data_IF_263143962083
#
_entry.id   IF_263143962083
#
_cell.length_a   1.000
_cell.length_b   1.000
_cell.length_c   1.000
_cell.angle_alpha   90.00
_cell.angle_beta   90.00
_cell.angle_gamma   90.00
#
_symmetry.space_group_name_H-M   'P 1'
#
loop_
_entity.id
_entity.type
_entity.pdbx_description
1 polymer ?
#
# COMPACT_ATOMS: atom_id res chain seq x y z
N UNK A 1 -8.58 -4.97 -2.38
CA UNK A 1 -9.04 -5.49 -1.10
C UNK A 1 -8.07 -7.25 -0.57
N UNK A 2 -7.69 -7.20 0.67
CA UNK A 2 -7.14 -7.96 1.52
C UNK A 2 -7.68 -8.98 2.41
N UNK A 3 -7.10 -10.18 2.69
CA UNK A 3 -7.76 -10.76 3.80
C UNK A 3 -6.28 -11.40 4.70
N UNK A 4 -6.86 -11.86 5.77
CA UNK A 4 -6.37 -12.68 6.89
C UNK A 4 -6.34 -14.04 7.13
N UNK A 5 -7.86 -14.26 6.62
CA UNK A 5 -8.55 -15.44 6.45
C UNK A 5 -9.71 -15.65 5.51
N UNK A 6 -10.29 -17.15 5.45
CA UNK A 6 -11.54 -17.40 4.96
C UNK A 6 -12.70 -16.70 5.44
N UNK A 7 -13.02 -16.18 6.64
CA UNK A 7 -13.66 -15.74 7.14
C UNK A 7 -13.61 -13.88 7.86
N UNK A 8 -12.26 -13.53 6.82
CA UNK A 8 -12.08 -11.63 7.14
C UNK A 8 -11.35 -11.65 6.32
N UNK A 9 -12.10 -10.86 5.59
CA UNK A 9 -11.10 -10.30 4.15
C UNK A 9 -11.99 -8.58 4.22
N UNK A 10 -11.39 -7.68 3.74
CA UNK A 10 -11.80 -6.31 3.74
C UNK A 10 -12.09 -5.46 2.28
N UNK A 11 -12.71 -4.93 1.54
CA UNK A 11 -12.61 -4.83 0.50
C UNK A 11 -13.04 -2.99 0.70
N UNK A 12 -12.06 -1.78 0.01
CA UNK A 12 -12.15 -0.73 -0.10
C UNK A 12 -12.58 -0.40 -1.25
N UNK A 13 -12.85 1.14 -1.17
CA UNK A 13 -13.25 2.08 -2.30
C UNK A 13 -14.08 3.10 -2.48
N UNK A 14 -15.14 3.58 -3.06
CA UNK A 14 -15.84 4.65 -3.08
C UNK A 14 -17.38 4.46 -3.40
N UNK A 15 -18.29 4.68 -2.51
CA UNK A 15 -19.57 4.66 -2.72
C UNK A 15 -20.08 5.77 -3.26
N UNK A 16 -20.97 6.15 -4.28
CA UNK A 16 -21.47 7.36 -5.49
C UNK A 16 -22.47 7.04 -6.43
N UNK A 17 -23.08 8.01 -6.72
CA UNK A 17 -23.78 8.01 -7.48
C UNK A 17 -25.18 9.36 -8.25
N UNK A 18 -25.88 9.90 -8.57
CA UNK A 18 -26.68 10.39 -9.18
C UNK A 18 -26.57 11.94 -8.59
N UNK A 19 -25.14 12.49 -8.74
CA UNK A 19 -24.57 13.73 -8.59
C UNK A 19 -24.53 14.06 -6.79
N UNK A 20 -24.07 13.10 -6.34
CA UNK A 20 -23.70 13.00 -4.94
C UNK A 20 -22.25 12.71 -4.71
N UNK A 21 -21.71 13.62 -4.21
CA UNK A 21 -20.31 13.32 -3.98
C UNK A 21 -19.72 12.19 -3.18
N UNK A 22 -18.47 11.60 -4.07
CA UNK A 22 -18.41 10.08 -3.64
C UNK A 22 -18.18 10.10 -2.11
N UNK A 23 -18.19 8.97 -1.30
CA UNK A 23 -17.73 8.68 0.02
C UNK A 23 -17.34 7.63 0.28
N UNK A 24 -15.98 7.51 1.17
CA UNK A 24 -15.51 6.51 1.16
C UNK A 24 -16.02 5.10 1.75
N UNK A 25 -15.38 3.80 1.14
CA UNK A 25 -16.18 2.57 1.27
C UNK A 25 -15.48 1.89 1.86
N UNK A 26 -15.77 1.08 2.98
CA UNK A 26 -15.37 -0.61 3.36
C UNK A 26 -16.25 -1.61 3.61
N UNK A 27 -16.24 -2.64 3.32
CA UNK A 27 -16.99 -3.69 3.03
C UNK A 27 -15.85 -4.63 3.98
N UNK A 28 -16.73 -5.52 4.94
CA UNK A 28 -15.83 -6.42 5.28
C UNK A 28 -16.59 -7.67 5.48
N UNK A 29 -15.97 -8.76 4.85
CA UNK A 29 -16.64 -10.21 4.94
C UNK A 29 -16.85 -11.33 5.74
N UNK A 30 -17.48 -11.46 6.51
CA UNK A 30 -17.15 -12.61 7.90
C UNK A 30 -17.07 -14.07 7.67
N UNK A 31 -17.04 -14.75 6.50
CA UNK A 31 -16.91 -15.73 6.17
C UNK A 31 -18.53 -16.01 5.33
N UNK A 32 -19.43 -15.54 5.74
CA UNK A 32 -20.63 -15.72 5.38
C UNK A 32 -21.27 -14.48 4.03
N UNK A 33 -21.40 -12.98 4.70
CA UNK A 33 -21.76 -12.15 3.96
C UNK A 33 -20.81 -11.40 4.40
N UNK A 34 -21.32 -10.08 3.13
CA UNK A 34 -20.62 -8.97 2.92
C UNK A 34 -21.53 -7.94 3.85
N UNK A 35 -20.89 -7.18 4.64
CA UNK A 35 -21.80 -5.70 5.38
C UNK A 35 -20.74 -4.51 4.90
N UNK A 36 -21.34 -3.62 5.08
CA UNK A 36 -20.68 -2.24 4.71
C UNK A 36 -20.16 -1.91 6.65
N UNK A 37 -18.95 -1.32 6.72
CA UNK A 37 -18.92 -0.58 7.99
C UNK A 37 -18.31 0.88 7.83
N UNK A 38 -18.76 1.39 8.70
CA UNK A 38 -18.49 3.05 8.49
C UNK A 38 -16.91 3.33 8.53
N UNK A 39 -16.52 4.32 7.72
CA UNK A 39 -15.68 4.93 7.78
C UNK A 39 -15.21 6.90 7.87
N UNK A 40 -14.67 6.99 9.00
CA UNK A 40 -14.64 8.46 9.28
C UNK A 40 -14.60 9.19 7.89
N UNK A 41 -15.70 10.52 7.51
CA UNK A 41 -14.96 11.05 7.12
C UNK A 41 -13.98 12.55 7.14
N UNK A 42 -13.79 12.85 6.12
CA UNK A 42 -12.64 14.05 6.23
C UNK A 42 -13.69 15.45 6.53
N UNK A 43 -13.54 16.12 7.30
CA UNK A 43 -14.48 17.16 7.10
C UNK A 43 -14.23 18.24 6.12
N UNK A 44 -15.10 18.71 5.38
CA UNK A 44 -15.20 19.48 4.37
C UNK A 44 -14.76 19.02 3.04
N UNK A 45 -14.40 17.41 3.17
CA UNK A 45 -14.62 17.21 1.51
C UNK A 45 -15.80 16.85 1.09
N UNK A 46 -15.33 16.91 -0.33
CA UNK A 46 -16.80 17.02 -1.75
C UNK A 46 -16.48 15.62 -1.93
N UNK A 47 -15.81 14.82 -1.75
CA UNK A 47 -15.08 13.51 -2.80
C UNK A 47 -14.14 12.55 -2.04
N UNK A 48 -14.33 11.43 -1.32
CA UNK A 48 -13.66 10.36 -0.45
C UNK A 48 -13.25 9.27 -1.09
N UNK A 49 -11.93 8.53 -1.17
CA UNK A 49 -12.23 7.07 -2.08
C UNK A 49 -11.10 6.24 -1.06
N UNK A 50 -11.09 5.67 -0.83
CA UNK A 50 -10.31 4.39 -0.44
C UNK A 50 -9.71 3.58 -1.50
N UNK A 51 -8.06 4.04 -1.78
CA UNK A 51 -7.69 2.66 -2.98
C UNK A 51 -6.74 1.74 -2.47
N UNK A 52 -6.99 1.72 -1.14
CA UNK A 52 -5.95 0.12 -0.82
C UNK A 52 -6.46 -0.19 0.62
N UNK A 53 -6.67 -1.32 1.04
CA UNK A 53 -6.31 -1.97 2.19
C UNK A 53 -5.40 -3.00 2.59
N UNK A 54 -4.99 -2.52 4.17
CA UNK A 54 -4.01 -4.24 4.40
C UNK A 54 -4.69 -4.73 5.51
N UNK A 55 -4.87 -6.36 5.81
CA UNK A 55 -4.87 -6.49 6.72
C UNK A 55 -3.68 -6.77 7.51
N UNK A 56 -3.76 -6.82 8.97
CA UNK A 56 -2.82 -6.34 10.44
C UNK A 56 -2.39 -7.41 10.98
N UNK A 57 -3.67 -7.78 11.53
CA UNK A 57 -3.92 -9.11 11.90
C UNK A 57 -5.83 -9.39 11.73
N UNK A 58 -6.24 -10.28 12.73
CA UNK A 58 -7.44 -11.10 12.53
C UNK A 58 -8.64 -10.00 12.96
N UNK A 59 -7.78 -8.92 13.81
CA UNK A 59 -8.92 -7.62 14.09
C UNK A 59 -8.04 -6.32 14.11
N UNK A 60 -7.73 -6.29 13.04
CA UNK A 60 -6.48 -4.96 12.47
C UNK A 60 -6.47 -4.83 10.83
N UNK A 61 -6.66 -3.77 10.73
CA UNK A 61 -6.77 -3.52 9.05
C UNK A 61 -6.23 -2.17 9.15
N UNK A 62 -5.70 -1.80 7.86
CA UNK A 62 -4.85 -0.53 7.78
C UNK A 62 -5.69 0.06 6.69
N UNK A 63 -6.20 0.92 6.10
CA UNK A 63 -6.59 1.35 4.13
C UNK A 63 -6.05 3.14 4.41
N UNK A 64 -5.94 3.05 3.38
CA UNK A 64 -5.40 4.58 2.56
C UNK A 64 -6.22 5.16 1.70
N UNK A 65 -6.18 6.36 1.24
CA UNK A 65 -6.77 6.59 -0.23
C UNK A 65 -6.68 8.08 0.14
N UNK A 66 -7.51 8.77 -0.82
CA UNK A 66 -7.60 10.25 -1.25
C UNK A 66 -9.20 10.88 -0.27
N UNK A 67 -8.78 12.03 -0.35
CA UNK A 67 -9.96 12.86 -0.17
C UNK A 67 -10.03 14.63 -0.92
N UNK A 68 -10.97 14.99 -1.61
CA UNK A 68 -11.45 16.07 -2.44
C UNK A 68 -11.72 16.92 -1.91
N UNK A 69 -10.47 18.28 -1.79
CA UNK A 69 -10.97 19.24 -1.11
C UNK A 69 -10.87 21.01 -2.03
N UNK A 70 -11.75 21.90 -1.81
CA UNK A 70 -12.02 22.57 -3.02
C UNK A 70 -12.57 22.51 -4.69
N UNK A 71 -13.14 23.19 -4.82
CA UNK A 71 -13.82 23.49 -6.32
C UNK A 71 -13.31 23.50 -7.39
N UNK A 72 -11.81 24.73 -6.72
CA UNK A 72 -11.21 25.29 -7.44
C UNK A 72 -9.87 24.78 -7.47
N UNK A 73 -8.82 23.60 -7.39
CA UNK A 73 -7.43 23.50 -7.47
C UNK A 73 -7.40 22.55 -6.10
N UNK A 74 -7.71 22.46 -5.51
CA UNK A 74 -7.15 22.37 -4.14
C UNK A 74 -6.55 20.98 -3.68
N UNK A 75 -6.88 20.13 -5.08
CA UNK A 75 -6.16 18.53 -5.24
C UNK A 75 -6.70 17.72 -4.35
N UNK A 76 -6.51 16.44 -4.68
CA UNK A 76 -6.22 15.19 -3.73
C UNK A 76 -5.39 15.19 -2.38
N UNK A 77 -5.89 15.39 -1.42
CA UNK A 77 -5.14 15.17 0.12
C UNK A 77 -4.97 13.42 0.38
N UNK A 78 -3.87 13.45 0.95
CA UNK A 78 -3.92 11.68 1.60
C UNK A 78 -5.17 11.62 2.63
N UNK A 79 -5.26 10.53 2.70
CA UNK A 79 -6.14 9.67 3.99
C UNK A 79 -5.67 8.20 4.94
N UNK A 80 -5.79 8.36 5.90
CA UNK A 80 -5.48 7.13 6.25
C UNK A 80 -6.45 6.69 7.40
N UNK A 81 -6.75 5.28 7.25
CA UNK A 81 -7.93 4.76 8.64
C UNK A 81 -7.24 3.60 9.22
N UNK A 82 -7.32 3.15 10.35
CA UNK A 82 -7.24 2.28 11.28
C UNK A 82 -8.08 1.81 11.62
N UNK A 83 -8.46 0.38 11.59
CA UNK A 83 -9.52 -0.89 12.34
C UNK A 83 -8.38 -1.29 13.16
N UNK A 84 -9.52 -1.10 14.03
CA UNK A 84 -9.00 -1.39 16.26
C UNK A 84 -9.33 -3.12 16.46
N UNK A 85 -10.19 -3.52 15.39
CA UNK A 85 -11.34 -4.84 15.19
C UNK A 85 -12.65 -4.05 15.53
N UNK A 86 -13.27 -3.17 15.92
CA UNK A 86 -14.20 -2.59 16.25
C UNK A 86 -14.84 -1.13 15.66
N UNK A 87 -13.71 -0.11 14.78
CA UNK A 87 -14.34 0.98 14.05
C UNK A 87 -13.55 1.49 13.81
N UNK A 88 -13.07 2.40 12.33
CA UNK A 88 -12.37 2.46 11.71
C UNK A 88 -11.83 4.15 12.21
N UNK A 89 -10.92 4.07 12.42
CA UNK A 89 -10.06 5.61 13.18
C UNK A 89 -9.41 6.22 12.34
N UNK A 90 -9.43 7.53 11.64
CA UNK A 90 -8.19 8.33 10.90
C UNK A 90 -7.10 8.86 11.74
N UNK A 91 -6.58 8.42 10.54
CA UNK A 91 -4.69 8.42 11.18
C UNK A 91 -4.21 9.60 10.48
N UNK A 92 -3.02 10.77 10.89
CA UNK A 92 -2.58 11.56 10.97
C UNK A 92 -1.93 11.13 9.52
N UNK A 93 -1.96 12.06 8.13
CA UNK A 93 -0.93 11.41 7.03
C UNK A 93 0.17 12.45 7.40
N UNK A 94 1.64 11.88 7.18
CA UNK A 94 2.30 13.27 7.42
C UNK A 94 2.73 14.05 5.70
N UNK A 95 3.31 15.75 6.25
CA UNK A 95 3.55 15.70 4.63
C UNK A 95 4.55 15.35 4.46
N UNK A 96 4.16 14.75 2.75
CA UNK A 96 5.37 14.29 2.05
C UNK A 96 5.96 15.88 1.34
N UNK A 97 7.47 15.53 1.18
CA UNK A 97 8.40 16.52 1.17
C UNK A 97 8.06 16.66 -0.62
N UNK A 98 8.35 17.82 -0.74
CA UNK A 98 8.23 18.25 -2.19
C UNK A 98 6.85 18.14 -3.34
N UNK A 99 5.82 17.37 -2.40
CA UNK A 99 4.34 17.24 -2.87
C UNK A 99 3.97 18.76 -2.92
N UNK A 100 3.38 19.10 -3.72
CA UNK A 100 2.80 20.50 -3.34
C UNK A 100 0.91 20.18 -3.43
N UNK A 101 0.75 19.21 -4.66
CA UNK A 101 -0.96 19.07 -4.18
C UNK A 101 -1.08 17.67 -5.19
N UNK A 102 -2.33 16.91 -5.25
CA UNK A 102 -2.87 15.82 -5.96
C UNK A 102 -1.72 14.78 -5.02
N UNK A 103 -1.90 14.29 -4.19
CA UNK A 103 -0.83 13.57 -3.09
C UNK A 103 -2.17 12.20 -2.84
N UNK A 104 -1.96 11.12 -3.61
CA UNK A 104 -2.76 10.30 -3.95
C UNK A 104 -1.92 9.11 -3.21
N UNK A 105 -2.00 8.19 -2.34
CA UNK A 105 -1.92 6.85 -1.97
C UNK A 105 -2.13 5.64 -3.18
N UNK A 106 -1.37 4.93 -3.83
CA UNK A 106 -2.11 3.80 -4.58
C UNK A 106 -1.91 2.79 -3.94
N UNK A 107 -1.02 2.12 -3.00
CA UNK A 107 -1.24 1.08 -2.01
C UNK A 107 -0.50 0.62 -1.16
N UNK A 108 -1.01 0.08 -0.13
CA UNK A 108 0.22 -0.15 1.15
C UNK A 108 0.31 -1.80 1.12
N UNK A 109 1.14 -1.95 2.00
CA UNK A 109 1.77 -3.17 2.20
C UNK A 109 2.09 -3.16 3.89
N UNK A 110 2.26 -4.29 4.58
CA UNK A 110 2.67 -4.58 6.11
C UNK A 110 4.02 -5.72 5.90
N UNK A 111 5.30 -5.30 6.80
CA UNK A 111 5.71 -6.67 6.99
C UNK A 111 6.93 -5.90 8.23
N UNK A 112 7.61 -7.22 8.93
CA UNK A 112 8.56 -6.67 10.27
C UNK A 112 8.01 -5.29 10.62
N UNK A 113 6.61 -5.21 11.24
CA UNK A 113 6.07 -4.30 12.26
C UNK A 113 6.93 -3.02 11.55
N UNK A 114 6.60 -2.98 9.96
CA UNK A 114 6.36 -1.51 9.31
C UNK A 114 5.30 -1.11 8.04
N UNK A 115 4.22 -0.64 8.25
CA UNK A 115 3.74 -0.20 6.99
C UNK A 115 4.42 0.70 5.74
N UNK A 116 4.23 0.50 4.84
CA UNK A 116 4.74 0.84 3.24
C UNK A 116 4.00 1.20 2.65
N UNK A 117 3.51 2.48 2.11
CA UNK A 117 2.39 3.23 1.16
C UNK A 117 3.14 3.80 0.38
N UNK A 118 2.91 3.38 -0.93
CA UNK A 118 3.45 4.27 -2.13
C UNK A 118 1.83 4.79 -2.85
N UNK A 119 2.60 5.50 -3.22
CA UNK A 119 1.53 6.58 -4.53
C UNK A 119 2.45 7.70 -5.35
N UNK A 120 1.79 8.33 -5.68
CA UNK A 120 2.23 9.62 -7.01
C UNK A 120 1.20 10.86 -6.18
N UNK A 121 2.21 12.23 -6.50
CA UNK A 121 1.94 13.44 -6.41
C UNK A 121 2.19 14.45 -6.76
N UNK A 122 1.95 15.86 -7.06
CA UNK A 122 2.42 17.01 -7.96
C UNK A 122 3.88 17.80 -7.06
N UNK A 123 4.46 17.67 -7.79
CA UNK A 123 5.38 18.55 -7.55
C UNK A 123 5.56 19.88 -8.18
N UNK A 124 6.39 20.92 -8.19
CA UNK A 124 6.81 21.98 -8.88
C UNK A 124 7.78 21.45 -10.55
N UNK A 125 8.09 20.39 -10.22
CA UNK A 125 9.21 19.73 -11.56
C UNK A 125 8.08 19.30 -12.06
N UNK A 126 6.72 18.35 -11.56
CA UNK A 126 5.85 17.65 -12.34
C UNK A 126 5.30 16.33 -11.20
N UNK A 127 4.75 15.64 -11.62
CA UNK A 127 4.48 14.39 -11.21
C UNK A 127 5.61 13.54 -10.71
N UNK A 128 5.48 12.78 -9.28
CA UNK A 128 6.40 12.68 -8.48
C UNK A 128 5.85 11.38 -7.94
N UNK A 129 6.38 9.55 -7.87
CA UNK A 129 6.40 9.23 -6.98
C UNK A 129 6.36 9.40 -5.25
N UNK A 130 5.86 8.64 -4.53
CA UNK A 130 6.37 8.86 -3.30
C UNK A 130 6.08 7.32 -2.88
N UNK A 131 7.22 7.42 -1.58
CA UNK A 131 6.97 6.14 -0.98
C UNK A 131 6.74 6.50 1.03
N UNK A 132 6.50 6.61 1.57
CA UNK A 132 5.64 6.77 3.01
C UNK A 132 6.01 5.34 3.73
N UNK A 133 6.68 5.65 4.93
CA UNK A 133 6.45 4.51 6.23
C UNK A 133 6.01 4.49 7.18
N UNK A 134 5.69 3.74 7.91
CA UNK A 134 4.56 4.09 9.35
C UNK A 134 4.75 2.79 10.03
N UNK A 135 4.25 2.42 10.83
CA UNK A 135 3.91 1.76 12.17
C UNK A 135 2.42 1.86 12.46
N UNK A 136 1.63 0.81 12.83
CA UNK A 136 0.41 1.01 13.62
C UNK A 136 0.72 1.80 14.80
N UNK A 137 1.31 2.34 15.59
CA UNK A 137 0.96 2.96 16.76
C UNK A 137 1.69 4.39 16.19
N UNK A 138 2.11 4.89 15.17
CA UNK A 138 1.99 6.15 14.67
C UNK A 138 2.94 6.24 13.38
N UNK A 139 3.11 7.27 12.53
CA UNK A 139 4.12 7.39 11.48
C UNK A 139 5.32 7.58 11.60
N UNK A 140 6.81 7.21 10.81
CA UNK A 140 7.70 7.88 11.01
C UNK A 140 8.34 7.65 9.17
N UNK A 141 8.19 8.92 8.46
CA UNK A 141 8.58 8.67 7.19
C UNK A 141 10.03 8.52 6.90
N UNK A 142 10.13 7.20 5.85
CA UNK A 142 11.26 6.82 5.50
C UNK A 142 11.47 7.43 4.00
N UNK A 143 12.34 8.08 4.14
CA UNK A 143 12.48 8.39 2.83
C UNK A 143 12.57 7.74 1.28
N UNK A 144 12.43 7.89 0.75
CA UNK A 144 12.82 7.06 -0.70
C UNK A 144 14.56 7.11 -0.89
N UNK A 145 15.05 5.70 -1.86
CA UNK A 145 16.36 5.64 -2.07
C UNK A 145 17.16 6.90 -1.91
N UNK A 146 18.06 6.82 -1.20
CA UNK A 146 20.05 6.40 -1.54
C UNK A 146 20.63 7.93 -1.65
N UNK A 147 19.44 8.97 -1.88
CA UNK A 147 19.74 10.56 -2.00
C UNK A 147 17.99 11.52 -1.83
N UNK A 148 17.16 11.10 -1.82
CA UNK A 148 15.89 11.00 -1.59
C UNK A 148 15.28 11.27 -3.15
N UNK A 149 15.90 11.30 -4.00
CA UNK A 149 14.96 10.96 -5.16
C UNK A 149 14.62 10.10 -6.28
N UNK A 150 13.46 9.85 -6.60
CA UNK A 150 12.66 8.70 -7.51
C UNK A 150 12.99 9.29 -9.26
N UNK A 151 12.79 8.23 -10.03
CA UNK A 151 13.12 8.80 -11.14
C UNK A 151 12.12 10.32 -11.61
N UNK A 152 12.08 11.21 -11.90
CA UNK A 152 11.33 12.28 -12.62
C UNK A 152 10.19 11.55 -13.10
N UNK A 153 8.63 11.94 -12.96
CA UNK A 153 7.96 11.70 -13.18
C UNK A 153 7.23 10.29 -13.33
N UNK A 154 7.93 9.69 -11.65
CA UNK A 154 7.52 8.50 -11.47
C UNK A 154 5.78 8.09 -11.17
N UNK A 155 5.58 6.76 -10.97
CA UNK A 155 4.07 6.65 -10.30
C UNK A 155 4.15 5.13 -10.16
N UNK A 156 3.98 5.15 -8.72
CA UNK A 156 4.58 4.17 -7.91
C UNK A 156 2.54 3.71 -7.91
N UNK A 157 2.67 2.17 -8.05
CA UNK A 157 1.52 1.73 -7.98
C UNK A 157 1.30 0.65 -7.51
N UNK A 158 1.92 -0.72 -7.04
CA UNK A 158 1.72 -1.26 -6.07
C UNK A 158 3.06 -1.68 -4.83
N UNK A 159 2.72 -1.87 -4.00
CA UNK A 159 4.03 -2.96 -3.42
C UNK A 159 3.50 -3.83 -2.59
N UNK A 160 4.44 -4.98 -2.18
CA UNK A 160 4.48 -5.73 -1.80
C UNK A 160 6.03 -6.28 -0.46
N UNK A 161 5.21 -6.98 0.46
CA UNK A 161 6.12 -7.62 1.74
C UNK A 161 6.51 -9.18 0.87
N UNK A 162 8.05 -9.24 0.99
CA UNK A 162 8.57 -10.44 0.81
C UNK A 162 9.57 -10.95 2.04
N UNK A 163 8.70 -12.12 2.77
CA UNK A 163 9.47 -12.38 4.28
C UNK A 163 10.89 -12.50 3.74
N UNK A 164 11.96 -12.22 4.19
CA UNK A 164 13.07 -12.43 3.85
C UNK A 164 14.18 -11.68 2.87
N UNK A 165 13.22 -10.80 2.11
CA UNK A 165 13.79 -10.14 0.94
C UNK A 165 13.83 -8.69 0.98
N UNK A 166 12.60 -8.18 1.52
CA UNK A 166 12.26 -6.89 2.05
C UNK A 166 11.30 -6.29 1.65
N UNK A 167 11.07 -5.19 0.98
CA UNK A 167 9.40 -4.65 0.78
C UNK A 167 10.00 -4.29 -1.15
N UNK A 168 9.17 -4.76 -2.01
CA UNK A 168 9.13 -4.47 -3.12
C UNK A 168 7.78 -3.63 -4.01
N UNK A 169 8.25 -2.49 -4.71
CA UNK A 169 7.64 -1.48 -5.08
C UNK A 169 7.42 -1.83 -6.74
N UNK A 170 6.15 -1.35 -7.73
CA UNK A 170 6.65 -1.67 -9.08
C UNK A 170 5.52 -0.50 -9.29
N UNK A 171 5.59 0.34 -11.08
CA UNK A 171 5.28 1.46 -11.41
C UNK A 171 5.40 1.90 -12.70
N UNK A 172 5.83 3.05 -13.08
CA UNK A 172 6.40 3.59 -13.83
C UNK A 172 7.13 4.95 -13.84
N UNK A 173 7.78 5.16 -14.95
CA UNK A 173 8.54 6.37 -14.89
C UNK A 173 8.16 7.20 -16.43
N UNK A 174 8.58 8.34 -16.65
CA UNK A 174 8.61 9.38 -17.84
C UNK A 174 9.39 10.11 -18.05
N UNK A 175 11.31 9.70 -17.73
CA UNK A 175 11.58 10.94 -17.57
C UNK A 175 11.93 11.84 -18.70
N UNK A 176 11.33 11.42 -19.39
CA UNK A 176 11.62 12.29 -20.88
C UNK A 176 10.38 12.54 -21.83
N UNK A 177 9.06 12.33 -20.82
CA UNK A 177 8.05 12.42 -21.30
C UNK A 177 7.57 12.40 -22.65
N UNK A 178 8.44 11.39 -23.35
CA UNK A 178 8.06 10.45 -24.33
C UNK A 178 7.57 9.24 -24.31
N UNK A 179 8.31 8.50 -23.22
CA UNK A 179 8.05 6.74 -23.56
C UNK A 179 8.01 6.60 -21.71
N UNK A 180 6.81 6.43 -21.39
CA UNK A 180 6.82 5.61 -19.54
C UNK A 180 7.35 4.10 -19.57
N UNK A 181 8.27 4.14 -18.79
CA UNK A 181 9.59 2.96 -18.65
C UNK A 181 8.88 2.18 -17.53
N UNK A 182 8.94 0.62 -17.09
CA UNK A 182 8.46 0.35 -16.12
C UNK A 182 9.66 0.79 -15.01
N UNK A 183 9.30 0.84 -14.27
CA UNK A 183 10.01 0.56 -12.53
C UNK A 183 10.02 -0.15 -11.66
N UNK A 184 10.94 -0.37 -11.26
CA UNK A 184 11.09 -1.62 -10.00
C UNK A 184 12.26 -1.34 -9.14
N UNK A 185 11.26 -1.21 -7.60
CA UNK A 185 12.47 -0.96 -6.36
C UNK A 185 12.25 -2.08 -5.58
N UNK A 186 13.16 -1.78 -4.82
CA UNK A 186 13.55 -3.06 -3.61
C UNK A 186 13.77 -2.40 -2.47
N UNK A 187 13.57 -2.62 -1.51
CA UNK A 187 14.21 -1.73 0.27
C UNK A 187 15.21 -3.49 0.75
N UNK A 188 16.12 -3.17 0.97
CA UNK A 188 16.86 -4.36 1.85
C UNK A 188 17.15 -4.28 2.98
N UNK A 189 16.14 -2.95 3.57
CA UNK A 189 16.18 -3.32 5.16
C UNK A 189 17.20 -1.96 5.52
N UNK A 190 17.70 -1.28 4.53
CA UNK A 190 18.21 -0.16 4.90
C UNK A 190 18.01 1.24 3.69
N UNK A 191 18.15 0.86 2.26
CA UNK A 191 17.87 1.85 1.19
C UNK A 191 16.81 1.40 0.32
N UNK A 192 16.02 1.99 -0.22
CA UNK A 192 15.61 1.42 -1.26
C UNK A 192 16.72 1.64 -2.78
N UNK A 193 16.50 0.47 -3.59
CA UNK A 193 17.22 0.08 -5.00
C UNK A 193 16.72 -0.17 -6.06
N UNK A 194 16.56 0.82 -6.61
CA UNK A 194 16.21 0.44 -8.25
C UNK A 194 16.47 -0.97 -9.03
N UNK A 195 15.81 -2.07 -9.20
CA UNK A 195 15.55 -3.14 -9.81
C UNK A 195 15.88 -2.87 -11.44
N UNK A 196 16.57 -3.68 -12.77
CA UNK A 196 16.33 -3.77 -13.83
C UNK A 196 14.76 -3.90 -14.01
N UNK A 197 14.05 -3.11 -15.28
CA UNK A 197 12.91 -3.62 -15.88
C UNK A 197 13.50 -3.65 -17.51
N UNK A 198 13.75 -4.95 -17.76
CA UNK A 198 13.91 -4.80 -19.30
C UNK A 198 12.79 -3.95 -20.08
N UNK A 199 13.04 -3.48 -20.81
CA UNK A 199 12.23 -2.83 -21.82
C UNK A 199 11.52 -4.05 -22.61
N UNK A 200 10.40 -3.43 -22.87
CA UNK A 200 9.06 -4.57 -23.42
C UNK A 200 8.22 -3.34 -24.27
N UNK A 201 8.30 -3.33 -25.60
CA UNK A 201 8.00 -2.63 -26.64
C UNK A 201 8.24 -1.01 -26.20
N UNK A 202 7.44 0.13 -26.61
CA UNK A 202 7.76 1.18 -26.76
C UNK A 202 7.41 2.20 -25.55
N UNK A 203 6.04 1.37 -24.67
CA UNK A 203 5.56 1.93 -23.28
C UNK A 203 5.80 0.72 -22.33
N UNK A 204 5.71 0.79 -21.04
CA UNK A 204 5.92 -0.70 -20.13
C UNK A 204 5.81 0.42 -19.30
N UNK A 205 4.58 -0.08 -18.27
CA UNK A 205 4.32 0.03 -17.01
C UNK A 205 4.10 -1.63 -15.79
N UNK A 206 4.27 -1.17 -14.71
CA UNK A 206 4.21 -2.47 -14.18
C UNK A 206 3.13 -1.90 -12.79
N UNK A 207 1.82 -2.55 -12.85
CA UNK A 207 0.70 -2.08 -12.29
C UNK A 207 0.12 -2.61 -10.77
N UNK A 208 0.64 -4.20 -10.92
CA UNK A 208 0.69 -4.68 -9.46
C UNK A 208 2.23 -5.51 -8.80
N UNK A 209 2.13 -5.91 -8.00
CA UNK A 209 2.94 -6.97 -7.75
C UNK A 209 2.69 -7.60 -6.19
N UNK A 210 2.61 -9.12 -6.18
CA UNK A 210 2.37 -9.68 -5.26
C UNK A 210 2.93 -10.84 -4.71
N UNK A 211 3.53 -11.41 -3.72
CA UNK A 211 4.41 -12.60 -3.13
C UNK A 211 3.65 -13.34 -2.09
N UNK A 212 3.55 -14.90 -2.49
CA UNK A 212 3.48 -15.55 -1.28
C UNK A 212 5.26 -16.20 -0.81
N UNK A 213 4.99 -15.86 0.16
CA UNK A 213 6.12 -16.38 1.54
C UNK A 213 6.05 -17.90 1.66
N UNK A 214 6.45 -18.50 1.21
CA UNK A 214 7.17 -20.24 1.22
C UNK A 214 7.25 -20.49 2.69
N UNK A 215 6.16 -20.87 3.84
CA UNK A 215 6.37 -21.26 4.50
C UNK A 215 7.01 -22.48 4.37
N UNK A 216 8.19 -22.81 4.78
CA UNK A 216 9.20 -24.04 5.08
C UNK A 216 8.16 -24.44 6.10
N UNK A 217 7.46 -25.97 6.02
CA UNK A 217 7.41 -26.68 6.64
C UNK A 217 8.67 -27.62 7.67
N UNK A 218 8.68 -27.52 8.42
CA UNK A 218 9.92 -28.39 9.69
C UNK A 218 9.81 -29.67 9.30
N UNK A 219 10.43 -30.65 8.84
CA UNK A 219 10.16 -31.49 8.91
C UNK A 219 10.58 -32.09 10.65
N UNK A 220 9.55 -32.42 11.42
CA UNK A 220 9.45 -33.08 12.86
C UNK A 220 9.73 -34.80 12.76
N UNK A 221 11.07 -34.82 12.08
CA UNK A 221 11.27 -35.93 12.48
C UNK A 221 12.45 -36.27 13.87
N UNK A 222 11.44 -36.78 14.96
CA UNK A 222 12.15 -36.85 16.20
C UNK A 222 12.50 -38.93 15.83
N UNK A 223 13.95 -39.00 16.09
CA UNK A 223 14.46 -40.35 15.85
C UNK A 223 13.79 -40.81 16.76
N UNK A 224 12.68 -41.67 16.89
CA UNK A 224 12.46 -42.97 17.95
C UNK A 224 13.81 -43.71 17.72
N UNK A 225 14.50 -43.90 19.05
CA UNK A 225 15.72 -45.13 19.24
C UNK A 225 14.74 -46.17 19.03
N UNK A 226 14.87 -47.19 18.17
CA UNK A 226 14.74 -48.63 18.52
C UNK A 226 16.28 -48.96 18.78
N UNK A 227 15.64 -49.76 20.47
CA UNK A 227 16.44 -51.07 21.10
C UNK A 227 16.37 -52.13 20.38
N UNK A 228 17.72 -52.16 20.16
CA UNK A 228 17.41 -53.78 19.27
C UNK A 228 17.99 -54.64 20.72
N UNK A 229 16.93 -55.45 21.23
CA UNK A 229 16.80 -56.85 21.65
C UNK A 229 17.58 -57.79 20.43
N UNK A 230 18.91 -58.59 21.29
CA UNK A 230 19.59 -59.82 21.03
C UNK A 230 19.85 -60.46 22.03
N UNK A 231 19.66 -61.62 22.07
CA UNK A 231 20.32 -62.79 22.85
C UNK A 231 21.21 -62.76 23.51
#
# INVERSE_FOLDING_TARGET
MDGSGPTDVWAVGKAGGGGVAASALAMHYDGAAWAVVDVPEPVGSFGTALTAVRTLSLTSAFAVGRAEFGLAGGGNQPIAVQWDGTVWTSVPVPVVPGCVKDIVPNDVTSGSGRLVVVGHCLTDAGEAGFVLSGSAAGWQVLLAPGDGTLPPRSDLRSVTFVPGSGFWVVGSSDPNRMTARGLSLRYDGRRWIAQPVPPVGETTALIGVDAIGVTRCSPSASPRRVRSAGD
#
